data_IF_001800243535
#
_entry.id   IF_001800243535
#
_cell.length_a   1.000
_cell.length_b   1.000
_cell.length_c   1.000
_cell.angle_alpha   90.00
_cell.angle_beta   90.00
_cell.angle_gamma   90.00
#
_symmetry.space_group_name_H-M   'P 1'
#
loop_
_entity.id
_entity.type
_entity.pdbx_description
1 polymer ?
#
# COMPACT_ATOMS: atom_id res chain seq x y z
N UNK A 1 -4.29 13.68 -7.31
CA UNK A 1 -3.90 14.75 -8.39
C UNK A 1 -3.10 15.52 -7.74
N UNK A 2 -3.92 16.84 -6.88
CA UNK A 2 -3.36 18.29 -6.20
C UNK A 2 -1.80 17.92 -5.68
N UNK A 3 -1.48 16.59 -5.21
CA UNK A 3 -0.53 16.58 -4.82
C UNK A 3 0.62 16.03 -5.51
N UNK A 4 0.45 15.81 -6.47
CA UNK A 4 1.23 15.13 -8.13
C UNK A 4 1.85 16.64 -8.85
N UNK A 5 0.67 17.66 -8.63
CA UNK A 5 0.72 18.87 -9.37
C UNK A 5 1.65 19.91 -8.41
N UNK A 6 1.59 19.42 -7.27
CA UNK A 6 2.36 20.56 -6.10
C UNK A 6 3.85 20.16 -6.16
N UNK A 7 4.20 18.78 -6.87
CA UNK A 7 5.72 17.89 -6.76
C UNK A 7 6.05 17.43 -5.45
N UNK A 8 4.48 16.74 -4.53
CA UNK A 8 5.41 16.25 -3.28
C UNK A 8 5.97 15.26 -3.54
N UNK A 9 5.79 14.32 -5.37
CA UNK A 9 6.47 13.09 -5.17
C UNK A 9 7.61 12.77 -5.87
N UNK A 10 7.75 14.10 -6.64
CA UNK A 10 9.13 14.77 -7.59
C UNK A 10 10.25 13.86 -7.13
N UNK A 11 10.85 13.57 -5.32
CA UNK A 11 12.09 12.71 -5.00
C UNK A 11 11.80 11.28 -4.66
N UNK A 12 10.68 11.30 -5.32
CA UNK A 12 10.71 9.67 -5.18
C UNK A 12 10.42 9.13 -6.58
N UNK A 13 10.06 9.78 -7.73
CA UNK A 13 10.02 9.26 -8.89
C UNK A 13 11.07 9.16 -10.03
N UNK A 14 11.85 8.05 -10.44
CA UNK A 14 12.47 8.04 -11.18
C UNK A 14 11.97 7.22 -12.57
N UNK A 15 13.40 8.10 -13.57
CA UNK A 15 12.56 7.90 -14.99
C UNK A 15 12.73 6.29 -15.53
N UNK A 16 12.13 5.57 -15.70
CA UNK A 16 12.26 4.21 -16.62
C UNK A 16 12.59 3.99 -18.29
N UNK A 17 13.72 3.73 -18.72
CA UNK A 17 13.90 3.80 -20.10
C UNK A 17 12.91 2.13 -20.44
N UNK A 18 12.29 2.15 -21.30
CA UNK A 18 12.05 1.36 -22.38
C UNK A 18 12.48 0.58 -23.31
N UNK A 19 13.63 -0.15 -23.24
CA UNK A 19 14.04 -0.44 -24.28
C UNK A 19 15.26 0.48 -25.17
N UNK A 20 15.04 1.80 -24.57
CA UNK A 20 15.06 3.15 -25.61
C UNK A 20 14.36 3.58 -26.38
N UNK A 21 12.84 3.00 -26.09
CA UNK A 21 11.60 3.64 -27.11
C UNK A 21 10.98 4.34 -26.59
N UNK A 22 10.59 4.24 -24.90
CA UNK A 22 9.78 5.73 -24.55
C UNK A 22 11.06 6.03 -22.59
N UNK A 23 11.01 7.18 -22.60
CA UNK A 23 10.70 7.39 -21.14
C UNK A 23 9.57 7.08 -20.19
N UNK A 24 9.40 6.74 -19.05
CA UNK A 24 8.65 6.78 -18.25
C UNK A 24 8.86 7.32 -16.74
N UNK A 25 8.67 8.46 -16.90
CA UNK A 25 8.73 9.07 -15.62
C UNK A 25 7.50 10.08 -14.85
N UNK A 26 6.26 9.67 -15.16
CA UNK A 26 4.99 9.96 -14.36
C UNK A 26 4.36 8.71 -13.99
N UNK A 27 3.55 8.84 -12.94
CA UNK A 27 2.56 7.49 -12.46
C UNK A 27 1.27 7.41 -13.65
N UNK A 28 1.05 6.21 -14.10
CA UNK A 28 0.32 6.54 -14.97
C UNK A 28 -1.24 5.50 -13.98
N UNK A 29 -1.12 5.33 -13.11
CA UNK A 29 -2.56 5.12 -12.14
C UNK A 29 -3.30 5.98 -11.65
N UNK A 30 -2.63 7.43 -10.85
CA UNK A 30 -3.97 8.59 -10.66
C UNK A 30 -4.39 9.20 -12.35
N UNK A 31 -5.87 9.28 -11.91
CA UNK A 31 -6.41 10.19 -13.02
C UNK A 31 -7.61 11.02 -12.49
N UNK A 32 -8.58 11.74 -12.86
CA UNK A 32 -9.62 12.29 -12.44
C UNK A 32 -10.91 11.30 -12.83
N UNK A 33 -11.46 10.99 -12.05
CA UNK A 33 -12.60 10.35 -11.55
C UNK A 33 -13.63 10.84 -12.65
N UNK A 34 -14.06 9.73 -13.89
CA UNK A 34 -14.97 10.36 -14.64
C UNK A 34 -16.28 9.48 -13.77
N UNK A 35 -17.59 10.16 -13.08
CA UNK A 35 -18.38 9.43 -12.22
C UNK A 35 -19.60 8.42 -13.06
N UNK A 36 -19.53 9.26 -13.96
CA UNK A 36 -20.79 8.87 -15.26
C UNK A 36 -20.13 6.80 -15.65
N UNK A 37 -18.61 7.10 -15.70
CA UNK A 37 -18.40 5.92 -16.40
C UNK A 37 -18.25 4.81 -15.07
N UNK A 38 -17.74 5.32 -13.66
CA UNK A 38 -17.44 4.74 -12.30
C UNK A 38 -18.73 4.01 -12.36
N UNK A 39 -19.85 4.91 -12.45
CA UNK A 39 -21.30 4.00 -12.18
C UNK A 39 -21.57 3.13 -13.27
N UNK A 40 -21.73 3.02 -14.27
CA UNK A 40 -21.62 2.25 -15.42
C UNK A 40 -20.86 0.63 -15.65
N UNK A 41 -19.95 0.85 -14.58
CA UNK A 41 -18.96 -0.35 -14.57
C UNK A 41 -19.73 -1.72 -14.15
N UNK A 42 -19.46 -2.82 -14.78
CA UNK A 42 -20.17 -4.09 -14.54
C UNK A 42 -19.37 -4.38 -13.94
N UNK A 43 -20.17 -5.40 -12.54
CA UNK A 43 -19.53 -6.23 -11.34
C UNK A 43 -18.33 -7.36 -11.90
N UNK A 44 -16.89 -6.93 -11.18
CA UNK A 44 -16.14 -7.76 -11.59
C UNK A 44 -15.69 -9.23 -11.64
N UNK A 45 -16.60 -9.67 -10.57
CA UNK A 45 -16.46 -11.76 -10.17
C UNK A 45 -18.04 -11.89 -10.05
N UNK A 46 -19.00 -11.62 -9.52
CA UNK A 46 -20.03 -12.22 -9.83
C UNK A 46 -21.37 -11.13 -10.27
N UNK A 47 -22.15 -11.80 -10.58
CA UNK A 47 -23.66 -11.21 -11.31
C UNK A 47 -24.14 -10.33 -10.46
N UNK A 48 -24.77 -9.19 -10.07
CA UNK A 48 -24.96 -7.77 -9.10
C UNK A 48 -24.60 -7.70 -8.28
N UNK A 49 -23.02 -8.50 -8.20
CA UNK A 49 -21.90 -8.22 -7.21
C UNK A 49 -21.68 -6.20 -7.13
N UNK A 50 -20.82 -5.68 -6.20
CA UNK A 50 -21.16 -4.89 -5.72
C UNK A 50 -19.27 -4.53 -6.37
N UNK A 51 -18.54 -5.33 -6.45
CA UNK A 51 -16.65 -5.31 -6.49
C UNK A 51 -16.86 -4.90 -8.06
N UNK A 52 -16.02 -3.34 -8.49
CA UNK A 52 -16.15 -3.59 -9.73
C UNK A 52 -14.36 -2.96 -10.12
N UNK A 53 -14.53 -2.46 -11.25
CA UNK A 53 -12.42 -2.11 -11.77
C UNK A 53 -12.31 -1.24 -11.01
N UNK A 54 -13.14 -0.14 -10.49
CA UNK A 54 -13.03 1.28 -9.96
C UNK A 54 -12.75 1.53 -8.63
N UNK A 55 -13.46 0.29 -7.66
CA UNK A 55 -13.32 -0.45 -6.49
C UNK A 55 -12.10 -1.22 -6.01
N UNK A 56 -11.39 -1.50 -7.36
CA UNK A 56 -10.70 -2.54 -6.74
C UNK A 56 -8.72 -1.74 -7.02
N UNK A 57 -7.86 -2.38 -6.12
CA UNK A 57 -6.45 -1.67 -6.95
C UNK A 57 -6.28 -2.02 -7.99
N UNK A 58 -5.38 -1.23 -9.14
CA UNK A 58 -4.88 -1.82 -10.40
C UNK A 58 -3.55 -2.69 -10.28
N UNK A 59 -3.69 -3.49 -11.10
CA UNK A 59 -2.57 -4.15 -11.33
C UNK A 59 -1.14 -3.25 -12.16
N UNK A 60 -0.33 -2.79 -10.83
CA UNK A 60 0.44 -2.30 -10.66
C UNK A 60 2.17 -2.51 -10.59
N UNK A 61 2.76 -2.15 -11.71
CA UNK A 61 4.20 -2.37 -11.32
C UNK A 61 5.21 -1.83 -10.98
N UNK A 62 5.67 -1.78 -9.43
CA UNK A 62 7.01 -1.09 -8.80
C UNK A 62 7.88 -1.90 -8.16
N UNK A 63 8.55 -1.23 -7.81
CA UNK A 63 9.83 -1.72 -6.60
C UNK A 63 10.30 -1.00 -5.79
N UNK A 64 10.76 -1.50 -4.18
CA UNK A 64 10.62 -0.62 -3.37
C UNK A 64 12.31 -1.72 -2.58
N UNK A 65 12.91 -1.02 -2.47
CA UNK A 65 14.05 -1.89 -0.67
C UNK A 65 14.48 -0.87 -0.15
N UNK A 66 14.93 -1.89 0.88
CA UNK A 66 14.68 -1.93 2.37
C UNK A 66 15.72 -2.26 2.90
N UNK A 67 16.98 -1.44 4.15
CA UNK A 67 18.14 -2.26 4.48
C UNK A 67 17.58 -2.37 5.66
N UNK A 68 17.51 -4.36 5.97
CA UNK A 68 16.96 -3.96 7.73
C UNK A 68 18.48 -4.32 8.24
N UNK A 69 18.53 -4.16 9.80
CA UNK A 69 19.77 -4.11 10.39
C UNK A 69 19.49 -4.24 11.85
N UNK A 70 19.89 -5.72 12.61
CA UNK A 70 20.18 -5.26 14.36
C UNK A 70 20.26 -3.56 14.70
N UNK A 71 19.83 -2.77 15.77
CA UNK A 71 20.50 -2.23 15.96
C UNK A 71 22.37 -2.61 16.61
N UNK A 72 22.62 -3.26 16.72
CA UNK A 72 24.17 -3.24 17.18
C UNK A 72 25.17 -2.99 16.12
N UNK A 73 24.17 -3.70 14.60
CA UNK A 73 25.12 -3.47 13.74
C UNK A 73 24.78 -2.53 12.86
N UNK A 74 23.71 -1.56 13.19
CA UNK A 74 23.67 -0.13 12.88
C UNK A 74 24.72 0.75 13.52
N UNK A 75 24.63 0.74 15.01
CA UNK A 75 25.77 1.21 15.58
C UNK A 75 26.63 1.36 15.38
N UNK A 76 27.62 -0.16 15.12
CA UNK A 76 28.83 -0.58 14.80
C UNK A 76 28.90 -0.10 13.09
N UNK A 77 28.30 0.29 12.44
CA UNK A 77 28.18 0.65 10.83
C UNK A 77 27.97 2.49 11.06
N UNK A 78 28.09 3.40 12.32
CA UNK A 78 26.84 4.51 12.12
C UNK A 78 26.21 4.61 11.30
N UNK A 79 25.62 3.87 10.81
CA UNK A 79 24.21 3.51 10.40
C UNK A 79 22.64 4.42 11.07
N UNK A 80 22.28 5.58 9.85
CA UNK A 80 21.07 6.20 10.58
C UNK A 80 20.10 5.66 10.69
N UNK A 81 19.51 5.11 11.77
CA UNK A 81 18.08 4.09 11.73
C UNK A 81 17.20 5.13 11.42
N UNK A 82 15.92 5.24 10.82
CA UNK A 82 14.98 5.62 10.16
C UNK A 82 13.98 5.80 11.19
N UNK A 83 13.73 3.67 10.89
CA UNK A 83 12.44 3.77 12.38
C UNK A 83 13.07 2.31 12.28
N UNK A 84 12.48 1.54 13.69
CA UNK A 84 12.44 0.64 14.46
C UNK A 84 11.23 -0.05 14.17
N UNK A 85 11.62 -1.68 13.69
CA UNK A 85 9.99 -2.70 13.91
C UNK A 85 9.91 -3.10 15.09
N UNK A 86 9.02 -2.84 15.55
CA UNK A 86 8.93 -3.33 17.06
C UNK A 86 7.99 -4.58 17.12
N UNK A 87 7.07 -4.55 16.38
CA UNK A 87 6.39 -5.84 16.18
C UNK A 87 5.85 -6.24 15.38
N UNK A 88 5.96 -7.74 14.93
CA UNK A 88 4.84 -8.03 13.24
C UNK A 88 3.99 -9.09 13.94
N UNK A 89 3.23 -9.64 12.92
CA UNK A 89 2.45 -10.82 13.24
C UNK A 89 1.72 -11.03 12.14
N UNK A 90 0.84 -12.36 11.57
CA UNK A 90 0.21 -12.83 10.48
C UNK A 90 -0.68 -13.30 11.20
N UNK A 91 -2.30 -13.52 10.99
CA UNK A 91 -3.12 -14.36 10.55
C UNK A 91 -3.78 -14.82 9.95
N UNK A 92 -3.84 -16.20 10.02
CA UNK A 92 -5.36 -16.61 8.93
C UNK A 92 -6.61 -16.55 9.08
N UNK A 93 -7.26 -16.44 8.45
CA UNK A 93 -9.01 -15.91 8.18
C UNK A 93 -9.25 -16.99 7.47
N UNK A 94 -10.80 -17.21 7.33
CA UNK A 94 -11.58 -18.28 6.27
C UNK A 94 -11.13 -17.65 4.82
N UNK A 95 -11.11 -18.15 4.06
CA UNK A 95 -10.85 -17.79 2.58
C UNK A 95 -11.56 -16.70 2.17
N UNK A 96 -13.36 -17.03 2.31
CA UNK A 96 -14.55 -16.32 1.85
C UNK A 96 -13.68 -14.92 2.89
N UNK A 97 -13.41 -14.47 3.85
CA UNK A 97 -13.78 -13.22 4.75
C UNK A 97 -12.15 -12.81 4.36
N UNK A 98 -11.12 -13.28 3.68
CA UNK A 98 -9.57 -13.03 3.31
C UNK A 98 -9.42 -11.42 3.26
N UNK A 99 -10.44 -10.41 2.66
CA UNK A 99 -10.11 -9.17 3.22
C UNK A 99 -10.02 -8.82 4.82
N UNK A 100 -10.33 -9.57 5.46
CA UNK A 100 -10.60 -9.67 7.18
C UNK A 100 -9.58 -10.01 7.97
N UNK A 101 -8.29 -10.29 7.43
CA UNK A 101 -6.78 -11.26 7.54
C UNK A 101 -6.41 -9.50 8.25
N UNK A 102 -6.33 -8.31 8.12
CA UNK A 102 -5.22 -7.35 8.66
C UNK A 102 -6.02 -7.31 10.11
N UNK A 103 -7.20 -7.50 10.45
CA UNK A 103 -7.79 -7.16 11.37
C UNK A 103 -7.18 -7.82 13.33
N UNK A 104 -7.72 -9.81 12.42
CA UNK A 104 -6.52 -10.35 14.25
C UNK A 104 -4.99 -9.97 13.90
N UNK A 105 -4.48 -9.86 12.71
CA UNK A 105 -2.82 -9.80 12.35
C UNK A 105 -2.47 -8.31 13.26
N UNK A 106 -2.82 -7.10 13.16
CA UNK A 106 -2.87 -5.54 13.73
C UNK A 106 -3.24 -5.74 15.09
N UNK A 107 -4.04 -7.13 15.34
CA UNK A 107 -4.58 -7.05 17.36
C UNK A 107 -3.33 -7.73 17.78
N UNK A 108 -2.59 -8.77 17.43
CA UNK A 108 -1.82 -9.71 17.42
C UNK A 108 -0.64 -9.03 17.64
N UNK A 109 0.02 -8.09 16.55
CA UNK A 109 1.01 -7.16 16.55
C UNK A 109 0.94 -5.90 17.42
N UNK A 110 -0.17 -5.51 17.89
CA UNK A 110 -0.43 -4.46 18.78
C UNK A 110 0.27 -5.28 20.29
N UNK A 111 -0.84 -6.38 20.56
CA UNK A 111 -0.33 -7.00 21.97
C UNK A 111 0.85 -7.73 21.53
N UNK A 112 1.73 -7.99 21.11
CA UNK A 112 2.99 -7.94 21.01
C UNK A 112 3.74 -7.40 21.35
N UNK A 113 3.61 -5.95 20.63
CA UNK A 113 4.01 -4.42 21.21
C UNK A 113 3.84 -3.77 22.46
N UNK A 114 2.43 -4.42 22.99
CA UNK A 114 2.40 -3.65 24.21
C UNK A 114 1.51 -2.83 24.23
N UNK A 115 1.31 -2.44 22.95
CA UNK A 115 0.60 -0.88 21.96
C UNK A 115 -1.11 -1.35 22.38
N UNK A 116 -1.76 -0.27 22.47
CA UNK A 116 -3.08 -0.14 22.18
C UNK A 116 -3.22 0.95 20.61
N UNK A 117 -4.53 0.39 20.26
CA UNK A 117 -4.47 1.38 18.92
C UNK A 117 -4.42 2.84 18.71
N UNK A 118 -4.79 3.25 20.43
CA UNK A 118 -5.23 4.78 20.41
C UNK A 118 -3.79 5.30 20.27
N UNK A 119 -2.71 4.67 20.59
CA UNK A 119 -1.59 4.94 20.40
C UNK A 119 -1.04 4.93 19.12
N UNK A 120 -1.78 4.79 18.10
CA UNK A 120 -1.25 4.57 16.66
C UNK A 120 -1.33 5.79 16.33
N UNK A 121 -0.53 6.70 15.56
CA UNK A 121 -0.94 8.17 15.23
C UNK A 121 -0.63 7.74 13.53
N UNK A 122 -0.28 6.66 12.75
CA UNK A 122 -0.56 6.81 11.38
C UNK A 122 -0.44 4.90 11.02
N UNK A 123 -1.53 4.78 9.98
CA UNK A 123 -1.89 3.47 9.68
C UNK A 123 -1.98 3.19 7.99
N UNK A 124 -1.33 2.42 7.62
CA UNK A 124 -1.19 2.43 6.23
C UNK A 124 -1.50 1.30 6.06
N UNK A 125 -2.65 0.72 5.88
CA UNK A 125 -3.65 0.26 5.03
C UNK A 125 -3.71 -0.32 3.20
N UNK A 126 -3.01 -1.37 2.73
CA UNK A 126 -2.77 -2.02 1.21
C UNK A 126 -4.77 -1.78 1.00
N UNK A 127 -4.62 -0.92 0.13
CA UNK A 127 -5.85 -0.73 -0.37
C UNK A 127 -6.48 -1.93 -1.70
N UNK A 128 -5.90 -2.90 -1.74
CA UNK A 128 -6.69 -4.16 -2.29
C UNK A 128 -8.22 -3.71 -3.45
N UNK A 129 -9.36 -3.50 -2.12
CA UNK A 129 -10.61 -3.17 -2.72
C UNK A 129 -11.43 -2.07 -1.32
N UNK A 130 -11.66 -1.02 -2.00
CA UNK A 130 -12.16 0.28 -1.72
C UNK A 130 -13.40 -0.34 -0.43
N UNK A 131 -13.99 -2.16 -0.78
CA UNK A 131 -15.00 -2.32 0.29
C UNK A 131 -14.15 -2.65 1.92
N UNK A 132 -13.06 -3.14 1.66
CA UNK A 132 -12.43 -3.26 2.64
C UNK A 132 -12.07 -2.45 3.36
#
# INVERSE_FOLDING_TARGET
MAAIADGKFDNELISIDKYGECTIDTDEGPREPDIDKIKSLNPAFIENGTITAATSSPFSIGAAALLLTSDSFAEKRGLKTRAKIVSRAVAGVDWQLFGMGPIPAAEKALNKAGVVMNDVETIELNEAFAAQ
#
